data_IF_958026648691
#
_entry.id   IF_958026648691
#
_cell.length_a   1.000
_cell.length_b   1.000
_cell.length_c   1.000
_cell.angle_alpha   90.00
_cell.angle_beta   90.00
_cell.angle_gamma   90.00
#
_symmetry.space_group_name_H-M   'P 1'
#
loop_
_entity.id
_entity.type
_entity.pdbx_description
1 polymer ?
#
# COMPACT_ATOMS: atom_id res chain seq x y z
N UNK A 1 -6.83 3.04 30.07
CA UNK A 1 -5.95 2.35 29.46
C UNK A 1 -4.71 2.77 29.88
N UNK A 2 -3.26 1.99 30.31
CA UNK A 2 -2.18 2.67 30.17
C UNK A 2 -1.31 2.24 30.03
N UNK A 3 -0.28 2.78 28.53
CA UNK A 3 0.50 2.79 27.44
C UNK A 3 1.77 3.27 28.38
N UNK A 4 2.90 2.89 28.19
CA UNK A 4 4.01 2.73 28.38
C UNK A 4 5.04 3.88 27.79
N UNK A 5 5.22 4.94 27.75
CA UNK A 5 5.89 5.94 27.20
C UNK A 5 7.16 5.90 26.94
N UNK A 6 8.10 5.78 26.02
CA UNK A 6 9.61 5.35 25.54
C UNK A 6 9.97 6.95 26.50
N UNK A 7 11.14 6.75 27.48
CA UNK A 7 11.85 8.29 27.94
C UNK A 7 11.94 8.70 27.05
N UNK A 8 12.67 8.10 25.88
CA UNK A 8 13.14 9.17 25.12
C UNK A 8 12.23 9.79 23.69
N UNK A 9 11.39 10.70 24.43
CA UNK A 9 10.54 11.23 23.11
C UNK A 9 10.55 12.29 22.62
N UNK A 10 9.94 12.58 21.38
CA UNK A 10 10.14 13.86 20.98
C UNK A 10 9.29 15.07 21.66
N UNK A 11 10.14 16.41 22.12
CA UNK A 11 9.65 17.15 23.07
C UNK A 11 8.69 17.36 23.02
N UNK A 12 7.90 18.14 23.92
CA UNK A 12 6.71 18.48 24.67
C UNK A 12 5.72 18.74 23.91
N UNK A 13 5.65 18.65 22.94
CA UNK A 13 4.99 18.63 22.06
C UNK A 13 4.25 17.34 21.34
N UNK A 14 4.81 16.57 21.45
CA UNK A 14 4.59 15.16 21.01
C UNK A 14 3.17 14.43 20.72
N UNK A 15 2.78 14.04 19.48
CA UNK A 15 1.08 13.49 19.76
C UNK A 15 1.38 12.02 19.22
N UNK A 16 0.88 11.44 20.05
CA UNK A 16 0.46 9.94 20.24
C UNK A 16 -0.93 9.69 18.82
N UNK A 17 -0.47 8.64 18.08
CA UNK A 17 -1.26 8.41 16.91
C UNK A 17 -2.11 7.38 17.28
N UNK A 18 -2.91 6.87 17.61
CA UNK A 18 -3.62 5.51 18.15
C UNK A 18 -3.81 4.36 17.45
N UNK A 19 -3.82 3.44 17.34
CA UNK A 19 -4.46 2.28 17.14
C UNK A 19 -5.97 2.14 16.83
N UNK A 20 -6.21 1.52 16.19
CA UNK A 20 -7.68 1.00 15.48
C UNK A 20 -8.48 0.37 16.67
N UNK A 21 -9.49 0.50 17.58
CA UNK A 21 -9.82 -0.43 18.83
C UNK A 21 -11.52 -0.66 17.80
N UNK A 22 -12.19 -1.88 18.47
CA UNK A 22 -13.29 -2.27 18.65
C UNK A 22 -13.96 -1.45 19.59
N UNK A 23 -15.41 -1.08 19.25
CA UNK A 23 -16.30 -0.12 20.20
C UNK A 23 -16.59 -1.54 21.50
N UNK A 24 -16.22 -0.75 22.45
CA UNK A 24 -16.95 -1.64 23.85
C UNK A 24 -16.03 -2.82 24.24
N UNK A 25 -15.02 -3.42 23.95
CA UNK A 25 -14.37 -4.43 23.90
C UNK A 25 -12.48 -3.78 24.38
N UNK A 26 -12.64 -2.71 23.79
CA UNK A 26 -11.34 -1.88 23.51
C UNK A 26 -10.61 -3.53 23.06
N UNK A 27 -10.68 -4.00 22.11
CA UNK A 27 -9.72 -4.50 21.75
C UNK A 27 -8.73 -3.94 20.16
N UNK A 28 -8.10 -4.04 20.40
CA UNK A 28 -7.09 -3.41 19.02
C UNK A 28 -7.46 -4.56 17.72
N UNK A 29 -7.67 -3.91 16.66
CA UNK A 29 -7.95 -4.87 15.45
C UNK A 29 -7.45 -4.19 13.99
N UNK A 30 -6.95 -4.94 13.36
CA UNK A 30 -6.59 -4.69 12.06
C UNK A 30 -8.27 -4.59 10.94
N UNK A 31 -8.34 -3.47 10.54
CA UNK A 31 -9.70 -3.36 9.12
C UNK A 31 -9.38 -4.24 8.30
N UNK A 32 -10.71 -4.98 8.14
CA UNK A 32 -10.66 -5.87 6.39
C UNK A 32 -10.37 -5.15 5.36
N UNK A 33 -10.53 -3.53 5.41
CA UNK A 33 -10.17 -2.98 4.56
C UNK A 33 -8.70 -2.43 4.20
N UNK A 34 -8.16 -2.77 5.77
CA UNK A 34 -6.93 -2.27 5.32
C UNK A 34 -5.84 -3.29 4.29
N UNK A 35 -6.41 -4.64 4.71
CA UNK A 35 -5.90 -5.88 4.05
C UNK A 35 -6.28 -5.72 2.68
N UNK A 36 -7.49 -5.78 2.32
CA UNK A 36 -7.94 -5.34 0.95
C UNK A 36 -7.57 -4.51 -0.16
N UNK A 37 -7.13 -3.48 1.17
CA UNK A 37 -7.12 -2.12 0.71
C UNK A 37 -5.38 -2.37 -0.16
N UNK A 38 -4.32 -3.14 0.63
CA UNK A 38 -2.95 -3.76 0.11
C UNK A 38 -2.96 -4.85 -0.60
N UNK A 39 -4.28 -5.72 -0.89
CA UNK A 39 -4.34 -6.88 -1.73
C UNK A 39 -4.61 -6.30 -3.26
N UNK A 40 -5.51 -4.54 -3.35
CA UNK A 40 -6.37 -4.25 -4.25
C UNK A 40 -4.95 -3.45 -4.93
N UNK A 41 -3.87 -3.28 -4.12
CA UNK A 41 -2.66 -2.20 -4.43
C UNK A 41 -2.05 -3.10 -5.55
N UNK A 42 -1.29 -4.53 -4.92
CA UNK A 42 -0.76 -5.75 -5.75
C UNK A 42 -1.46 -6.08 -6.93
N UNK A 43 -3.04 -6.29 -7.22
CA UNK A 43 -4.04 -6.47 -8.38
C UNK A 43 -3.85 -5.01 -9.32
N UNK A 44 -3.56 -3.99 -8.81
CA UNK A 44 -3.53 -3.14 -9.87
C UNK A 44 -2.58 -2.73 -10.22
N UNK A 45 -1.10 -3.00 -9.43
CA UNK A 45 -0.18 -2.83 -10.18
C UNK A 45 0.52 -4.23 -11.27
N UNK A 46 -0.29 -4.95 -10.66
CA UNK A 46 -0.25 -6.59 -12.09
C UNK A 46 -1.04 -5.99 -13.48
N UNK A 47 -2.16 -5.61 -13.16
CA UNK A 47 -3.19 -5.27 -14.08
C UNK A 47 -2.57 -3.83 -15.08
N UNK A 48 -1.70 -3.28 -14.24
CA UNK A 48 -0.55 -2.22 -15.18
C UNK A 48 0.40 -2.30 -15.58
N UNK A 49 0.71 -3.75 -15.06
CA UNK A 49 2.03 -4.38 -15.53
C UNK A 49 1.71 -5.11 -16.79
N UNK A 50 0.74 -5.56 -16.97
CA UNK A 50 0.17 -6.14 -18.21
C UNK A 50 -0.63 -5.35 -19.80
N UNK A 51 -1.29 -4.14 -18.94
CA UNK A 51 -1.64 -3.25 -20.14
C UNK A 51 -1.22 -1.89 -19.85
N UNK A 52 -0.55 -1.63 -19.84
CA UNK A 52 -0.04 0.31 -19.45
C UNK A 52 -0.79 1.13 -20.45
N UNK A 53 -1.05 1.01 -21.75
CA UNK A 53 -2.02 1.68 -22.56
C UNK A 53 -2.53 2.72 -21.88
N UNK A 54 -3.40 2.41 -21.24
CA UNK A 54 -4.56 3.46 -20.53
C UNK A 54 -3.92 4.70 -19.18
N UNK A 55 -3.05 3.72 -18.68
CA UNK A 55 -2.06 4.38 -17.63
C UNK A 55 -1.18 5.42 -17.89
N UNK A 56 -0.30 5.10 -19.37
CA UNK A 56 0.54 5.80 -19.91
C UNK A 56 -0.16 7.36 -20.56
N UNK A 57 -0.99 7.04 -20.59
CA UNK A 57 -1.74 8.37 -21.72
C UNK A 57 -2.26 9.61 -20.24
N UNK A 58 -1.61 10.41 -20.23
CA UNK A 58 -1.26 11.48 -19.19
C UNK A 58 -3.38 12.26 -19.43
N UNK A 59 -3.91 12.25 -20.28
CA UNK A 59 -5.25 12.65 -20.01
C UNK A 59 -6.03 12.21 -19.26
N UNK A 60 -5.59 10.26 -18.80
CA UNK A 60 -6.87 9.37 -18.43
C UNK A 60 -6.37 9.48 -16.71
N UNK A 61 -5.03 9.56 -16.51
CA UNK A 61 -4.84 10.06 -15.28
C UNK A 61 -5.03 11.21 -14.36
N UNK A 62 -5.17 12.40 -15.16
CA UNK A 62 -5.38 13.64 -14.91
C UNK A 62 -6.76 14.12 -15.19
N UNK A 63 -7.16 15.17 -14.44
CA UNK A 63 -9.07 15.68 -14.45
C UNK A 63 -8.87 17.21 -14.38
N UNK A 64 -9.62 17.77 -15.57
CA UNK A 64 -9.64 19.48 -15.03
C UNK A 64 -9.36 19.92 -16.98
N UNK A 65 -9.35 21.48 -17.01
CA UNK A 65 -9.09 21.69 -18.19
C UNK A 65 -7.80 22.91 -18.02
N UNK A 66 -7.09 22.77 -18.91
CA UNK A 66 -5.80 23.99 -19.26
C UNK A 66 -5.17 23.53 -18.01
N UNK A 67 -4.81 25.29 -17.45
CA UNK A 67 -3.80 25.19 -16.68
C UNK A 67 -3.83 24.55 -14.93
N UNK A 68 -5.34 24.15 -14.88
CA UNK A 68 -5.68 23.45 -13.49
C UNK A 68 -5.97 21.80 -13.44
N UNK A 69 -5.50 21.35 -14.74
CA UNK A 69 -5.34 19.61 -14.09
C UNK A 69 -4.68 19.48 -12.85
N UNK A 70 -5.78 18.58 -12.45
CA UNK A 70 -5.06 17.48 -11.16
C UNK A 70 -4.70 15.78 -11.76
N UNK A 71 -3.86 15.38 -11.01
CA UNK A 71 -3.74 14.24 -11.26
C UNK A 71 -4.34 13.50 -10.08
N UNK A 72 -5.03 12.32 -10.47
CA UNK A 72 -6.21 11.69 -9.91
C UNK A 72 -5.78 9.82 -10.32
N UNK A 73 -5.48 9.10 -9.47
CA UNK A 73 -5.39 8.16 -9.18
C UNK A 73 -6.59 6.61 -9.16
N UNK A 74 -7.70 7.57 -9.04
CA UNK A 74 -9.38 7.11 -8.88
C UNK A 74 -9.82 6.62 -10.61
N UNK A 75 -8.97 6.78 -11.82
CA UNK A 75 -9.17 6.74 -12.82
C UNK A 75 -9.16 5.51 -12.95
N UNK A 76 -7.78 5.20 -12.74
CA UNK A 76 -7.16 4.38 -13.28
C UNK A 76 -8.02 2.85 -12.57
N UNK A 77 -8.47 3.13 -10.93
CA UNK A 77 -8.97 2.47 -10.60
C UNK A 77 -10.36 1.77 -11.39
N UNK A 78 -11.00 3.29 -11.32
CA UNK A 78 -12.03 3.18 -11.84
C UNK A 78 -11.90 1.86 -13.15
N UNK A 79 -10.93 2.22 -14.19
CA UNK A 79 -10.99 1.44 -15.80
C UNK A 79 -10.88 0.20 -15.02
N UNK A 80 -9.60 -0.67 -14.56
CA UNK A 80 -9.09 -1.53 -14.31
C UNK A 80 -10.32 -2.39 -13.42
N UNK A 81 -11.11 -1.79 -12.30
CA UNK A 81 -11.97 -2.53 -11.20
C UNK A 81 -12.77 -2.56 -11.57
N UNK A 82 -13.87 -1.64 -12.35
CA UNK A 82 -15.12 -1.11 -12.79
C UNK A 82 -15.32 0.21 -12.86
N UNK A 83 -15.65 0.63 -14.08
CA UNK A 83 -16.23 1.99 -14.74
C UNK A 83 -17.26 1.99 -14.49
N UNK A 84 -18.03 3.41 -14.16
CA UNK A 84 -19.69 3.89 -14.62
C UNK A 84 -19.40 3.85 -16.14
N UNK A 85 -20.72 3.86 -16.75
CA UNK A 85 -20.91 4.40 -18.16
C UNK A 85 -20.45 5.73 -17.77
N UNK A 86 -19.40 6.84 -18.96
CA UNK A 86 -19.11 7.83 -19.33
C UNK A 86 -18.53 8.41 -18.31
N UNK A 87 -18.27 9.69 -18.44
CA UNK A 87 -17.80 10.69 -17.30
C UNK A 87 -18.26 11.54 -16.61
N UNK A 88 -17.96 12.49 -15.24
CA UNK A 88 -18.45 13.25 -14.85
C UNK A 88 -18.26 14.70 -15.39
N UNK A 89 -18.63 15.60 -15.02
CA UNK A 89 -18.64 17.14 -15.77
C UNK A 89 -17.66 17.16 -15.77
N UNK A 90 -16.57 16.53 -14.97
CA UNK A 90 -15.21 17.20 -15.04
C UNK A 90 -13.97 16.32 -15.76
N UNK A 91 -14.81 14.82 -16.26
CA UNK A 91 -14.25 14.18 -17.39
C UNK A 91 -13.52 13.32 -16.49
N UNK A 92 -14.05 12.73 -15.25
CA UNK A 92 -13.38 11.98 -14.06
C UNK A 92 -14.28 10.71 -14.79
N UNK A 93 -13.49 9.87 -15.09
CA UNK A 93 -13.99 8.34 -14.77
C UNK A 93 -14.40 7.89 -13.53
N UNK A 94 -15.38 7.63 -13.12
CA UNK A 94 -15.67 6.79 -11.66
C UNK A 94 -15.83 5.44 -11.54
N UNK A 95 -15.33 5.01 -10.65
CA UNK A 95 -15.82 3.40 -10.18
C UNK A 95 -17.26 3.58 -9.96
N UNK A 96 -17.96 1.99 -10.26
CA UNK A 96 -18.94 1.43 -9.79
C UNK A 96 -18.50 0.78 -9.00
N UNK A 97 -18.99 0.96 -7.84
CA UNK A 97 -19.14 -0.23 -6.74
C UNK A 97 -19.70 -2.03 -7.17
N UNK A 98 -20.57 -1.76 -7.85
CA UNK A 98 -21.52 -2.95 -8.28
C UNK A 98 -20.67 -3.84 -9.46
N UNK A 99 -19.84 -2.80 -10.29
CA UNK A 99 -18.98 -3.39 -11.35
C UNK A 99 -17.90 -3.43 -10.63
N UNK A 100 -17.30 -3.14 -9.66
CA UNK A 100 -16.07 -3.43 -9.16
C UNK A 100 -16.03 -5.10 -8.74
N UNK A 101 -14.74 -5.61 -9.20
CA UNK A 101 -14.41 -7.02 -9.54
C UNK A 101 -13.83 -7.07 -8.13
N UNK A 102 -13.38 -7.24 -6.98
CA UNK A 102 -12.70 -7.02 -6.23
C UNK A 102 -13.68 -7.12 -4.88
N UNK A 103 -14.83 -6.28 -4.82
CA UNK A 103 -16.29 -6.55 -4.21
C UNK A 103 -16.70 -7.81 -3.88
N UNK A 104 -15.96 -9.11 -4.98
CA UNK A 104 -16.60 -10.68 -4.72
C UNK A 104 -15.19 -10.79 -3.71
N UNK A 105 -14.28 -10.29 -3.10
CA UNK A 105 -13.25 -10.37 -1.93
C UNK A 105 -14.14 -10.05 -0.97
N UNK A 106 -13.88 -10.88 0.06
CA UNK A 106 -14.75 -10.23 1.41
C UNK A 106 -13.85 -10.38 2.74
N UNK A 107 -13.20 -9.93 3.14
CA UNK A 107 -12.32 -9.48 4.46
C UNK A 107 -13.01 -9.19 5.32
N UNK A 108 -12.64 -10.49 6.76
CA UNK A 108 -13.28 -9.95 8.12
C UNK A 108 -11.90 -8.93 8.65
N UNK A 109 -12.82 -8.26 9.63
CA UNK A 109 -11.47 -7.45 10.43
C UNK A 109 -10.91 -8.74 11.21
N UNK A 110 -9.88 -8.51 11.46
CA UNK A 110 -8.98 -8.92 12.47
C UNK A 110 -9.18 -8.75 13.74
N UNK A 111 -9.52 -9.00 14.96
CA UNK A 111 -9.17 -8.88 16.33
C UNK A 111 -7.97 -9.35 17.21
N UNK A 112 -6.91 -8.55 17.54
CA UNK A 112 -5.73 -9.02 18.40
C UNK A 112 -6.18 -8.93 19.91
N UNK A 113 -5.74 -9.91 20.66
CA UNK A 113 -5.89 -9.98 22.21
C UNK A 113 -5.24 -8.17 22.32
N UNK A 114 -5.75 -7.65 23.93
CA UNK A 114 -6.26 -6.67 24.30
C UNK A 114 -4.26 -5.92 24.76
N UNK A 115 -3.03 -6.83 24.08
CA UNK A 115 -1.16 -5.72 24.31
C UNK A 115 -1.62 -5.03 22.99
N UNK A 116 -1.06 -3.77 22.98
CA UNK A 116 -0.78 -2.54 22.33
C UNK A 116 0.29 -2.04 22.85
N UNK A 117 1.28 -1.63 22.13
CA UNK A 117 2.91 -0.90 22.56
C UNK A 117 2.92 0.86 22.05
N UNK A 118 3.53 1.15 22.84
CA UNK A 118 3.84 2.73 21.97
C UNK A 118 5.45 2.50 21.59
N UNK A 119 5.64 3.15 20.50
CA UNK A 119 6.83 3.19 20.06
C UNK A 119 6.50 4.53 18.98
N UNK A 120 8.33 5.03 19.03
CA UNK A 120 8.70 6.30 18.59
C UNK A 120 8.70 5.87 17.20
N UNK A 121 8.10 6.80 16.46
CA UNK A 121 7.93 6.98 15.27
C UNK A 121 9.18 7.85 14.57
N UNK A 122 9.39 7.33 13.68
CA UNK A 122 11.24 8.40 12.95
C UNK A 122 10.89 8.82 12.04
N UNK A 123 10.82 10.16 11.18
CA UNK A 123 10.94 10.58 9.87
C UNK A 123 12.03 10.62 9.56
N UNK A 124 13.08 10.08 8.60
CA UNK A 124 14.19 10.24 8.12
C UNK A 124 14.08 11.27 6.58
N UNK A 125 14.68 11.92 6.93
CA UNK A 125 14.78 13.03 4.99
C UNK A 125 15.92 12.88 4.95
N UNK A 126 16.00 13.28 3.64
CA UNK A 126 17.01 13.53 2.68
C UNK A 126 17.69 15.02 2.57
N UNK A 127 18.47 15.55 3.16
CA UNK A 127 18.69 16.98 3.32
C UNK A 127 19.67 17.14 2.40
N UNK A 128 20.54 18.63 1.85
CA UNK A 128 21.32 18.45 1.22
C UNK A 128 22.93 18.49 1.73
N UNK A 129 22.87 18.28 3.11
CA UNK A 129 24.12 17.40 3.83
C UNK A 129 24.26 16.03 3.62
N UNK A 130 23.72 14.93 2.99
CA UNK A 130 22.69 13.78 3.56
C UNK A 130 21.33 13.40 4.12
N UNK A 131 21.39 11.91 4.67
CA UNK A 131 20.15 11.36 5.69
C UNK A 131 20.13 11.94 6.97
N UNK A 132 19.36 12.60 7.53
CA UNK A 132 19.15 12.69 8.61
C UNK A 132 17.57 12.51 9.09
N UNK A 133 17.86 12.56 10.65
CA UNK A 133 16.20 12.64 11.46
C UNK A 133 15.49 14.15 11.66
N UNK A 134 14.19 14.34 10.92
CA UNK A 134 13.38 15.41 10.84
C UNK A 134 12.80 15.58 12.16
N UNK A 135 13.52 15.87 13.28
CA UNK A 135 12.92 15.68 14.73
C UNK A 135 11.40 16.40 14.80
N UNK A 136 11.08 17.45 14.37
CA UNK A 136 10.18 18.06 14.50
C UNK A 136 8.67 17.40 13.83
N UNK A 137 8.58 16.46 13.20
CA UNK A 137 8.13 15.49 12.86
C UNK A 137 7.74 14.11 13.27
N UNK A 138 8.39 13.44 14.29
CA UNK A 138 8.71 12.86 15.27
C UNK A 138 7.67 12.75 15.64
N UNK A 139 7.28 11.33 16.10
CA UNK A 139 5.71 11.46 16.94
C UNK A 139 5.35 9.93 17.58
N UNK A 140 4.75 10.11 18.43
CA UNK A 140 4.32 8.67 18.56
C UNK A 140 3.58 7.44 18.53
N UNK A 141 3.66 6.20 17.93
CA UNK A 141 2.68 5.27 17.40
C UNK A 141 2.02 4.62 18.42
N UNK A 142 0.43 4.20 18.55
CA UNK A 142 0.88 3.09 19.15
C UNK A 142 0.23 1.94 18.07
N UNK A 143 0.49 0.67 18.37
CA UNK A 143 0.58 -0.14 17.57
C UNK A 143 0.04 -1.53 17.93
N UNK A 144 -0.17 -2.68 17.19
CA UNK A 144 -0.17 -4.06 17.91
C UNK A 144 1.11 -4.53 17.58
N UNK A 145 1.89 -4.76 18.94
CA UNK A 145 3.17 -5.61 19.01
C UNK A 145 3.12 -6.87 17.57
N UNK A 146 4.88 -7.00 17.20
CA UNK A 146 5.36 -7.75 16.55
C UNK A 146 4.70 -9.49 17.05
N UNK A 147 4.46 -10.31 16.12
CA UNK A 147 4.37 -11.41 16.89
C UNK A 147 2.87 -11.88 17.39
N UNK A 148 2.10 -11.00 17.57
CA UNK A 148 0.61 -11.29 17.55
C UNK A 148 -0.05 -12.06 16.71
N UNK A 149 -0.77 -13.22 17.37
CA UNK A 149 -1.89 -13.53 16.00
C UNK A 149 -2.99 -13.29 16.54
N UNK A 150 -3.83 -13.26 15.29
CA UNK A 150 -5.50 -13.40 15.37
C UNK A 150 -5.92 -14.15 13.93
N UNK A 151 -7.31 -14.62 13.95
CA UNK A 151 -7.67 -15.89 13.02
C UNK A 151 -8.77 -14.59 12.56
N UNK A 152 -9.46 -15.04 11.16
CA UNK A 152 -10.38 -14.32 10.64
C UNK A 152 -10.70 -14.88 9.39
N UNK A 153 -11.70 -14.04 8.80
CA UNK A 153 -12.09 -15.04 7.03
C UNK A 153 -12.12 -13.94 5.87
N UNK A 154 -11.47 -14.89 4.60
CA UNK A 154 -11.17 -14.08 3.62
C UNK A 154 -12.29 -14.96 2.77
N UNK A 155 -13.38 -14.32 2.39
CA UNK A 155 -14.32 -15.32 1.12
C UNK A 155 -14.52 -14.69 0.12
N UNK A 156 -14.28 -15.46 -1.08
CA UNK A 156 -15.10 -15.32 -2.13
C UNK A 156 -15.65 -16.10 -2.76
N UNK A 157 -16.92 -15.70 -2.51
CA UNK A 157 -18.60 -16.28 -2.72
C UNK A 157 -18.96 -16.91 -3.91
N UNK A 158 -18.42 -18.53 -4.10
CA UNK A 158 -18.54 -19.62 -5.44
C UNK A 158 -19.68 -19.33 -6.24
N UNK A 159 -20.70 -19.26 -5.27
CA UNK A 159 -22.10 -19.30 -5.65
C UNK A 159 -22.37 -17.96 -6.40
N UNK A 160 -22.31 -16.95 -5.61
CA UNK A 160 -22.06 -15.95 -6.46
C UNK A 160 -21.57 -15.80 -7.57
N UNK A 161 -20.12 -16.14 -7.94
CA UNK A 161 -19.24 -16.08 -9.18
C UNK A 161 -20.03 -16.76 -10.38
N UNK A 162 -21.22 -17.93 -9.55
CA UNK A 162 -20.69 -18.85 -10.79
C UNK A 162 -22.91 -17.97 -11.26
N UNK A 163 -23.84 -17.43 -10.59
CA UNK A 163 -24.43 -17.07 -11.25
C UNK A 163 -24.14 -15.03 -11.77
N UNK A 164 -23.25 -15.15 -11.47
CA UNK A 164 -22.32 -13.77 -12.17
C UNK A 164 -22.05 -14.20 -13.40
N UNK A 165 -21.41 -15.16 -13.53
CA UNK A 165 -21.30 -15.59 -15.13
C UNK A 165 -22.28 -16.40 -16.18
N UNK A 166 -23.21 -16.89 -15.25
CA UNK A 166 -24.51 -17.37 -15.70
C UNK A 166 -25.54 -16.41 -16.33
N UNK A 167 -25.45 -15.39 -15.35
CA UNK A 167 -26.51 -14.24 -16.21
C UNK A 167 -25.78 -13.07 -17.09
N UNK A 168 -26.91 -13.08 -18.35
CA UNK A 168 -26.84 -11.38 -18.88
C UNK A 168 -26.51 -10.17 -18.16
N UNK A 169 -25.97 -9.82 -16.69
CA UNK A 169 -25.79 -8.80 -16.33
C UNK A 169 -24.92 -7.90 -16.77
N UNK A 170 -25.27 -7.00 -17.51
CA UNK A 170 -24.33 -5.62 -18.22
C UNK A 170 -23.67 -5.11 -16.76
N UNK A 171 -23.27 -5.39 -16.10
CA UNK A 171 -22.56 -4.75 -15.16
C UNK A 171 -21.22 -6.02 -14.75
N UNK A 172 -21.01 -6.82 -15.19
CA UNK A 172 -20.35 -8.19 -14.96
C UNK A 172 -19.27 -8.11 -15.70
N UNK A 173 -18.61 -7.54 -16.35
CA UNK A 173 -17.28 -7.40 -18.12
C UNK A 173 -16.46 -7.48 -16.87
N UNK A 174 -16.38 -7.13 -15.72
CA UNK A 174 -14.79 -7.34 -15.04
C UNK A 174 -14.40 -7.87 -14.17
N UNK A 175 -16.04 -8.65 -13.92
CA UNK A 175 -15.96 -9.92 -12.90
C UNK A 175 -15.56 -11.58 -13.88
N UNK A 176 -15.98 -10.91 -14.86
CA UNK A 176 -15.83 -11.86 -15.91
C UNK A 176 -14.19 -11.98 -16.46
N UNK A 177 -14.08 -10.75 -17.03
CA UNK A 177 -12.47 -10.46 -17.38
C UNK A 177 -11.59 -10.81 -16.73
N UNK A 178 -11.60 -10.54 -15.32
CA UNK A 178 -10.65 -10.87 -13.98
C UNK A 178 -10.88 -12.03 -13.45
N UNK A 179 -11.39 -12.70 -13.07
CA UNK A 179 -11.86 -13.97 -13.14
C UNK A 179 -11.08 -15.19 -12.53
N UNK A 180 -9.91 -14.82 -13.12
CA UNK A 180 -8.79 -15.68 -12.68
C UNK A 180 -8.07 -15.01 -11.59
N UNK A 181 -7.97 -13.41 -10.91
CA UNK A 181 -7.59 -13.05 -10.07
C UNK A 181 -8.91 -13.55 -8.67
N UNK A 182 -10.02 -13.31 -8.56
CA UNK A 182 -10.67 -14.16 -7.40
C UNK A 182 -10.41 -15.71 -7.08
N UNK A 183 -8.71 -15.40 -6.92
CA UNK A 183 -8.73 -17.00 -5.97
C UNK A 183 -7.13 -16.76 -5.41
N UNK A 184 -7.54 -17.14 -4.13
CA UNK A 184 -7.02 -16.89 -3.01
C UNK A 184 -5.18 -17.04 -3.00
N UNK A 185 -4.86 -18.25 -3.53
CA UNK A 185 -3.61 -18.39 -3.73
C UNK A 185 -2.63 -17.45 -5.17
N UNK A 186 -3.60 -17.20 -5.88
CA UNK A 186 -3.10 -16.01 -7.19
C UNK A 186 -3.07 -14.38 -6.29
N UNK A 187 -4.04 -14.37 -5.65
CA UNK A 187 -3.85 -13.39 -4.69
C UNK A 187 -2.69 -13.17 -3.98
N UNK A 188 -2.52 -14.07 -3.38
CA UNK A 188 -1.17 -14.06 -2.02
C UNK A 188 -0.25 -14.28 -3.33
N UNK A 189 -0.18 -15.04 -4.36
CA UNK A 189 1.21 -14.79 -4.94
C UNK A 189 1.38 -13.48 -5.57
N UNK A 190 0.32 -12.64 -6.45
CA UNK A 190 0.80 -11.07 -6.43
C UNK A 190 0.65 -10.35 -5.43
N UNK A 191 0.35 -10.74 -4.04
CA UNK A 191 0.93 -10.07 -3.06
C UNK A 191 2.59 -9.90 -2.47
N UNK A 192 2.95 -11.70 -2.81
CA UNK A 192 4.01 -11.75 -2.51
C UNK A 192 5.42 -11.08 -3.45
N UNK A 193 4.77 -11.03 -5.08
CA UNK A 193 5.39 -10.86 -5.72
C UNK A 193 5.84 -8.89 -5.57
N UNK A 194 4.55 -8.46 -5.37
CA UNK A 194 4.40 -7.29 -5.13
C UNK A 194 5.71 -6.20 -3.86
N UNK A 195 5.07 -7.31 -2.83
CA UNK A 195 5.92 -7.09 -1.73
C UNK A 195 7.36 -7.35 -1.92
N UNK A 196 7.71 -8.56 -2.24
CA UNK A 196 9.30 -8.56 -2.36
C UNK A 196 9.59 -7.62 -3.42
N UNK A 197 9.34 -7.58 -4.50
CA UNK A 197 9.57 -6.37 -5.70
C UNK A 197 9.71 -4.95 -4.72
N UNK A 198 9.24 -4.73 -3.94
CA UNK A 198 9.24 -3.03 -2.95
C UNK A 198 10.27 -3.14 -2.13
N UNK A 199 10.66 -4.77 -1.41
CA UNK A 199 11.69 -4.97 -0.34
C UNK A 199 13.55 -4.92 -1.02
N UNK A 200 12.95 -5.33 -2.41
CA UNK A 200 14.76 -5.12 -3.00
C UNK A 200 14.73 -3.86 -3.87
N UNK A 201 13.69 -3.17 -4.63
CA UNK A 201 14.30 -2.10 -4.33
C UNK A 201 14.27 -0.91 -3.63
N UNK A 202 14.36 -0.77 -2.67
CA UNK A 202 14.31 -0.68 -1.54
C UNK A 202 15.60 -0.80 -0.91
N UNK A 203 15.86 -1.72 -0.74
CA UNK A 203 17.41 -2.85 -0.37
C UNK A 203 18.47 -1.93 -1.57
N UNK A 204 18.39 -2.08 -2.91
CA UNK A 204 19.17 -1.44 -3.72
C UNK A 204 19.32 -0.28 -3.82
N UNK A 205 17.87 0.82 -3.23
CA UNK A 205 18.37 2.24 -2.60
C UNK A 205 19.09 2.34 -1.87
N UNK A 206 18.87 1.81 -0.81
CA UNK A 206 19.78 2.28 0.37
C UNK A 206 21.25 1.50 0.51
N UNK A 207 21.73 1.01 -0.36
CA UNK A 207 22.95 0.15 -0.49
C UNK A 207 23.46 1.11 -1.70
N UNK A 208 22.73 2.05 -2.84
CA UNK A 208 23.54 3.02 -3.77
C UNK A 208 23.67 4.29 -2.41
N UNK A 209 22.95 4.27 -1.90
CA UNK A 209 22.87 5.72 -0.87
C UNK A 209 24.00 5.64 0.09
N UNK A 210 24.67 4.55 0.78
CA UNK A 210 25.89 3.74 1.22
C UNK A 210 25.16 3.72 2.99
N UNK A 211 23.85 3.20 3.16
CA UNK A 211 23.36 2.61 4.24
C UNK A 211 23.65 3.86 5.01
N UNK A 212 23.38 4.90 5.44
CA UNK A 212 23.42 5.96 5.82
C UNK A 212 23.37 5.32 8.08
N UNK A 213 23.96 5.53 8.74
CA UNK A 213 23.76 5.37 9.81
C UNK A 213 22.20 5.69 10.69
N UNK A 214 21.55 6.45 10.43
CA UNK A 214 20.32 6.77 10.30
C UNK A 214 19.29 6.04 10.58
N UNK A 215 19.47 5.02 9.61
CA UNK A 215 18.33 3.82 9.03
C UNK A 215 18.40 2.63 9.99
N UNK A 216 19.11 2.63 10.98
CA UNK A 216 19.64 1.45 12.28
C UNK A 216 19.70 0.07 11.61
N UNK A 217 18.48 -0.87 12.07
CA UNK A 217 18.65 -2.12 11.73
C UNK A 217 17.92 -2.31 10.38
N UNK A 218 17.46 -1.41 9.62
CA UNK A 218 16.69 -1.59 8.61
C UNK A 218 16.66 -1.78 7.07
N UNK A 219 18.29 -2.32 6.81
CA UNK A 219 18.54 -3.19 6.13
C UNK A 219 18.45 -4.55 6.42
N UNK A 220 18.87 -4.90 7.46
CA UNK A 220 19.00 -6.09 8.30
C UNK A 220 17.77 -6.69 8.27
N UNK A 221 16.87 -6.46 8.59
CA UNK A 221 15.18 -6.58 8.85
C UNK A 221 14.60 -6.11 7.62
N UNK A 222 15.20 -5.82 6.51
CA UNK A 222 14.42 -6.03 5.14
C UNK A 222 15.39 -7.05 4.10
N UNK A 223 16.22 -7.24 4.22
CA UNK A 223 17.12 -8.86 3.96
C UNK A 223 16.62 -10.19 4.70
N UNK A 224 15.91 -9.79 5.75
CA UNK A 224 15.35 -11.30 6.76
C UNK A 224 14.32 -11.83 6.25
N UNK A 225 12.90 -10.52 5.71
CA UNK A 225 11.81 -10.20 5.20
C UNK A 225 12.33 -10.56 3.83
N UNK A 226 12.89 -10.41 2.61
CA UNK A 226 13.37 -10.89 1.57
C UNK A 226 13.68 -12.23 1.67
N UNK A 227 14.20 -12.75 2.43
CA UNK A 227 14.82 -13.87 2.58
C UNK A 227 13.24 -14.88 2.77
N UNK A 228 12.53 -14.84 3.88
CA UNK A 228 11.29 -14.90 4.20
C UNK A 228 10.03 -15.14 2.57
N UNK A 229 9.85 -14.06 1.98
CA UNK A 229 9.18 -14.02 0.48
C UNK A 229 9.94 -14.31 -0.53
N UNK A 230 11.36 -14.47 -0.27
CA UNK A 230 12.21 -15.55 -2.02
C UNK A 230 11.40 -16.74 -1.98
N UNK A 231 10.75 -17.89 -0.57
CA UNK A 231 10.41 -19.29 -1.05
C UNK A 231 8.75 -19.20 -1.43
N UNK A 232 8.19 -18.12 -1.18
CA UNK A 232 6.58 -17.75 -1.48
C UNK A 232 6.92 -17.18 -3.11
N UNK A 233 7.43 -16.75 -3.01
CA UNK A 233 7.37 -16.13 -5.33
C UNK A 233 7.32 -17.21 -5.89
N UNK A 234 8.12 -18.46 -5.94
CA UNK A 234 7.93 -19.73 -6.78
C UNK A 234 6.97 -20.14 -6.35
N UNK A 235 5.57 -20.31 -5.44
CA UNK A 235 4.95 -21.36 -5.33
C UNK A 235 3.62 -20.50 -6.08
N UNK A 236 3.45 -21.64 -7.25
CA UNK A 236 1.90 -21.12 -7.93
C UNK A 236 0.78 -21.42 -7.21
N UNK A 237 0.72 -21.85 -6.29
CA UNK A 237 -0.26 -22.26 -5.39
C UNK A 237 0.24 -21.80 -3.75
N UNK A 238 0.47 -20.49 -3.11
CA UNK A 238 0.63 -19.92 -2.15
C UNK A 238 -0.03 -20.12 -0.89
N UNK A 239 0.01 -20.76 0.44
CA UNK A 239 -1.16 -20.94 1.70
C UNK A 239 -0.69 -19.59 2.05
N UNK A 240 0.59 -18.95 2.14
CA UNK A 240 0.82 -17.95 3.02
C UNK A 240 0.78 -16.28 1.80
N UNK A 241 0.86 -15.28 2.60
CA UNK A 241 1.37 -14.15 1.89
C UNK A 241 1.64 -13.11 2.79
N UNK A 242 2.38 -11.88 2.86
CA UNK A 242 3.57 -11.22 3.71
C UNK A 242 2.81 -9.67 2.65
N UNK A 243 2.34 -8.84 3.67
CA UNK A 243 1.99 -8.10 2.96
C UNK A 243 2.27 -6.44 4.04
N UNK A 244 2.25 -5.22 3.21
CA UNK A 244 2.62 -4.06 4.41
C UNK A 244 1.32 -3.64 3.99
N UNK A 245 0.63 -3.17 5.13
CA UNK A 245 -0.28 -2.46 5.73
C UNK A 245 -0.46 -1.10 6.67
N UNK A 246 -1.42 -0.77 6.52
CA UNK A 246 -1.84 0.61 7.47
C UNK A 246 -0.93 1.92 7.59
N UNK A 247 -1.21 2.76 8.06
CA UNK A 247 -0.44 4.37 8.34
C UNK A 247 1.07 4.44 8.24
N UNK A 248 2.12 3.73 8.12
CA UNK A 248 3.52 4.05 8.12
C UNK A 248 3.81 3.40 6.79
N UNK A 249 3.57 2.87 6.04
CA UNK A 249 4.45 1.61 5.01
C UNK A 249 5.18 3.06 3.80
N UNK A 250 4.73 4.48 3.73
CA UNK A 250 4.77 5.02 2.64
C UNK A 250 4.60 5.23 1.29
N UNK A 251 4.85 6.14 0.67
CA UNK A 251 4.35 6.08 -0.48
C UNK A 251 4.96 5.06 -1.66
N UNK A 252 5.46 4.37 -1.88
CA UNK A 252 6.00 3.20 -2.57
C UNK A 252 4.99 2.12 -2.33
N UNK A 253 4.69 2.00 -0.82
CA UNK A 253 4.00 0.76 -0.69
C UNK A 253 2.41 0.71 -0.84
N UNK A 254 2.03 2.23 -1.14
CA UNK A 254 0.40 2.68 -1.44
C UNK A 254 0.24 2.62 -2.72
N UNK A 255 -1.38 2.74 -3.15
CA UNK A 255 -1.45 2.69 -4.57
C UNK A 255 -1.13 3.58 -5.40
N UNK A 256 -0.42 4.45 -4.97
CA UNK A 256 0.20 5.86 -5.91
C UNK A 256 1.37 5.62 -6.58
N UNK A 257 2.27 4.35 -6.21
CA UNK A 257 3.89 4.13 -6.40
C UNK A 257 3.82 3.79 -7.95
N UNK A 258 2.55 3.42 -8.74
CA UNK A 258 2.90 2.69 -9.53
C UNK A 258 3.35 3.21 -10.90
N UNK A 259 3.28 4.90 -11.05
CA UNK A 259 4.45 5.46 -12.18
C UNK A 259 5.91 5.29 -12.13
N UNK A 260 6.36 5.06 -11.09
CA UNK A 260 7.85 4.30 -10.61
C UNK A 260 8.40 3.50 -11.03
N UNK A 261 7.15 2.15 -11.08
CA UNK A 261 7.86 0.97 -11.64
C UNK A 261 8.11 0.39 -12.57
N UNK A 262 7.80 1.04 -13.80
CA UNK A 262 7.74 0.69 -15.14
C UNK A 262 7.60 1.04 -16.31
N UNK A 263 8.41 2.36 -16.32
CA UNK A 263 8.41 3.82 -17.08
C UNK A 263 7.06 4.01 -18.11
N UNK A 264 6.01 3.82 -17.29
CA UNK A 264 4.56 3.48 -17.86
C UNK A 264 4.53 5.32 -18.50
N UNK A 265 5.07 6.46 -17.53
CA UNK A 265 4.77 7.83 -17.87
C UNK A 265 6.49 7.92 -18.42
N UNK A 266 5.68 8.73 -19.39
CA UNK A 266 7.00 9.66 -19.86
C UNK A 266 7.63 10.97 -18.92
N UNK A 267 8.96 11.05 -19.33
CA UNK A 267 9.19 12.06 -18.28
C UNK A 267 8.78 13.12 -17.47
N UNK A 268 8.03 13.50 -18.77
CA UNK A 268 7.36 15.22 -18.89
C UNK A 268 6.10 15.12 -17.29
N UNK A 269 5.43 14.17 -18.42
CA UNK A 269 4.35 13.52 -17.17
C UNK A 269 4.22 12.75 -15.86
N UNK A 270 5.94 12.60 -15.68
CA UNK A 270 5.98 11.69 -14.40
C UNK A 270 6.85 12.95 -13.24
N UNK A 271 7.51 14.40 -13.93
CA UNK A 271 8.13 14.97 -13.78
C UNK A 271 6.66 16.14 -12.77
N UNK A 272 5.84 16.20 -14.00
CA UNK A 272 4.57 17.07 -13.34
C UNK A 272 3.81 16.39 -12.69
N UNK A 273 3.62 15.07 -11.87
CA UNK A 273 3.10 14.33 -11.15
C UNK A 273 3.87 14.29 -9.81
N UNK A 274 5.35 14.45 -9.94
CA UNK A 274 5.86 14.90 -8.93
C UNK A 274 5.88 15.84 -7.86
N UNK A 275 5.75 17.33 -8.92
CA UNK A 275 5.53 18.70 -8.79
C UNK A 275 4.15 18.31 -7.78
N UNK A 276 3.17 17.69 -8.55
CA UNK A 276 1.87 18.03 -8.43
C UNK A 276 1.64 17.15 -6.48
N UNK A 277 2.40 16.35 -6.26
CA UNK A 277 2.23 15.46 -5.01
C UNK A 277 2.94 16.21 -4.20
N UNK A 278 4.31 16.95 -3.96
CA UNK A 278 5.24 18.24 -3.36
C UNK A 278 4.59 19.18 -3.13
N UNK A 279 4.86 19.07 -1.43
CA UNK A 279 4.19 20.41 -1.03
C UNK A 279 5.04 21.89 -1.82
N UNK A 280 6.32 20.98 -1.80
CA UNK A 280 7.04 22.32 -2.36
C UNK A 280 7.55 22.26 -3.92
N UNK A 281 8.22 23.21 -4.58
CA UNK A 281 9.25 22.89 -5.51
C UNK A 281 11.08 22.74 -5.31
N UNK A 282 10.56 21.58 -6.13
CA UNK A 282 12.13 20.88 -5.52
C UNK A 282 12.33 20.49 -7.15
N UNK A 283 13.83 20.53 -7.09
CA UNK A 283 14.22 20.57 -8.43
C UNK A 283 14.21 18.97 -8.86
N UNK A 284 14.32 18.95 -10.21
CA UNK A 284 14.18 17.24 -10.61
C UNK A 284 14.87 16.42 -10.09
N UNK A 285 16.17 16.50 -9.93
CA UNK A 285 16.84 15.79 -9.52
C UNK A 285 16.98 15.21 -8.05
N UNK A 286 16.45 15.94 -7.26
CA UNK A 286 15.69 15.37 -6.11
C UNK A 286 15.38 14.05 -6.12
N UNK A 287 15.37 13.31 -5.21
CA UNK A 287 14.78 11.66 -5.47
C UNK A 287 13.36 11.98 -4.39
N UNK A 288 12.66 11.31 -5.22
CA UNK A 288 11.41 11.13 -4.99
C UNK A 288 10.78 9.52 -4.30
N UNK A 289 10.20 8.80 -3.52
CA UNK A 289 10.49 10.04 -2.12
C UNK A 289 11.42 9.99 -1.38
N UNK A 290 11.42 11.70 -0.94
CA UNK A 290 12.68 12.03 -0.41
C UNK A 290 12.84 11.70 1.08
N UNK A 291 11.82 11.05 1.95
CA UNK A 291 11.70 10.59 3.57
C UNK A 291 11.21 9.30 3.62
N UNK A 292 11.57 8.31 4.71
CA UNK A 292 11.16 7.15 4.94
C UNK A 292 10.42 7.25 6.58
N UNK A 293 9.88 6.41 6.99
CA UNK A 293 9.25 5.95 8.31
C UNK A 293 9.04 4.85 8.75
N UNK A 294 9.91 4.97 10.11
CA UNK A 294 10.42 4.08 10.38
C UNK A 294 10.05 4.32 11.88
N UNK A 295 10.02 3.30 12.87
CA UNK A 295 9.89 3.01 13.96
C UNK A 295 11.31 3.19 14.74
N UNK A 296 11.84 3.56 16.24
CA UNK A 296 13.28 4.11 16.73
C UNK A 296 14.00 2.24 16.11
N UNK A 297 15.25 2.91 16.49
CA UNK A 297 15.89 1.42 15.54
C UNK A 297 15.84 1.09 14.32
N UNK A 298 15.25 1.55 13.39
CA UNK A 298 14.75 1.26 11.95
C UNK A 298 14.02 0.19 11.53
N UNK A 299 13.10 -0.25 12.75
CA UNK A 299 12.17 -0.93 12.40
C UNK A 299 11.08 -0.57 11.46
N UNK A 300 10.67 -1.25 10.30
CA UNK A 300 9.69 -0.82 9.55
C UNK A 300 8.14 -1.47 10.30
N UNK A 301 7.39 -0.14 9.52
CA UNK A 301 6.20 -0.63 10.35
C UNK A 301 5.16 -1.41 8.74
N UNK A 302 4.07 -1.95 9.58
CA UNK A 302 3.01 -2.62 9.03
C UNK A 302 3.32 -3.53 8.02
N UNK A 303 4.69 -5.07 8.10
CA UNK A 303 4.36 -5.93 7.85
C UNK A 303 3.54 -6.97 8.74
N UNK A 304 2.35 -8.03 7.90
CA UNK A 304 1.83 -8.69 8.18
C UNK A 304 1.68 -10.11 7.29
N UNK A 305 1.97 -11.08 8.12
CA UNK A 305 2.02 -11.93 6.90
C UNK A 305 0.10 -12.56 7.54
N UNK A 306 -0.12 -13.60 6.20
CA UNK A 306 -1.51 -14.34 6.61
C UNK A 306 -1.41 -15.33 5.68
N UNK A 307 -2.01 -16.49 7.03
CA UNK A 307 -1.48 -17.67 6.60
C UNK A 307 -3.21 -18.48 6.54
N UNK A 308 -3.30 -19.46 5.32
CA UNK A 308 -4.48 -20.09 5.71
C UNK A 308 -4.19 -21.39 6.44
N UNK A 309 -5.17 -21.86 6.97
CA UNK A 309 -5.42 -22.72 8.17
C UNK A 309 -6.77 -23.40 7.56
#
# INVERSE_FOLDING_TARGET
>A
RIIEVPQDGPGDQSQLKEQLFTNGLQRPYLPGSSIKGAMRTAVLNTLLLEDPTFASKRKNITIGKGDRLKFKDGQLIAHYFGQKSGTNRYGEIQLDANRDFMRMIRVQDLHFSRSTECRKLEIINNYRNGWGLKREETSFVECIPQGLQAAGSIQIPAQLLQLMNSAKFDKTDQIKRHQNLLDLPTLFRLCNNLSLKLIIDELDYWDREGNPEVIGDYMEILEGLEQQYQPLKDQERPTSCILRVGAGSGWDFMTGAWPRKADILDDDTWDDLKQAIRRRNYPSQVDFPKSRKLLQGGVPLGFVEIQLT
#
